data_IF_953082231220
#
_entry.id   IF_953082231220
#
_cell.length_a   1.000
_cell.length_b   1.000
_cell.length_c   1.000
_cell.angle_alpha   90.00
_cell.angle_beta   90.00
_cell.angle_gamma   90.00
#
_symmetry.space_group_name_H-M   'P 1'
#
loop_
_entity.id
_entity.type
_entity.pdbx_description
1 polymer ?
#
# COMPACT_ATOMS: atom_id res chain seq x y z
N UNK A 1 -40.19 -4.20 10.94
CA UNK A 1 -39.28 -4.96 12.23
C UNK A 1 -38.80 -5.81 10.99
N UNK A 2 -38.63 -6.22 10.16
CA UNK A 2 -38.09 -7.32 9.04
C UNK A 2 -36.29 -6.98 9.08
N UNK A 3 -36.22 -8.10 9.60
CA UNK A 3 -34.69 -8.37 9.16
C UNK A 3 -34.60 -8.39 7.54
N UNK A 4 -33.76 -7.21 7.56
CA UNK A 4 -33.19 -6.84 6.29
C UNK A 4 -31.63 -7.85 6.18
N UNK A 5 -32.03 -9.03 5.39
CA UNK A 5 -30.58 -10.08 5.50
C UNK A 5 -29.87 -9.39 4.50
N UNK A 6 -28.72 -8.07 4.60
CA UNK A 6 -28.13 -8.22 3.49
C UNK A 6 -27.32 -8.83 3.04
N UNK A 7 -27.63 -9.50 2.11
CA UNK A 7 -26.66 -10.64 0.72
C UNK A 7 -25.40 -10.04 1.02
N UNK A 8 -24.28 -10.11 1.47
CA UNK A 8 -23.05 -10.19 1.26
C UNK A 8 -22.88 -10.65 0.11
N UNK A 9 -22.87 -10.01 -1.27
CA UNK A 9 -22.20 -10.53 -2.27
C UNK A 9 -20.78 -10.59 -2.67
N UNK A 10 -20.79 -12.44 -2.03
CA UNK A 10 -18.92 -12.61 -2.35
C UNK A 10 -18.78 -12.38 -4.06
N UNK A 11 -17.49 -11.54 -4.07
CA UNK A 11 -17.49 -11.40 -5.55
C UNK A 11 -17.19 -12.76 -6.45
N UNK A 12 -18.01 -12.60 -7.50
CA UNK A 12 -17.87 -14.50 -8.20
C UNK A 12 -16.54 -14.43 -8.77
N UNK A 13 -15.82 -15.97 -8.20
CA UNK A 13 -14.23 -16.03 -8.26
C UNK A 13 -14.28 -16.30 -10.32
N UNK A 14 -15.39 -16.09 -10.66
CA UNK A 14 -15.27 -15.73 -12.97
C UNK A 14 -15.33 -14.07 -13.06
N UNK A 15 -15.41 -13.46 -12.09
CA UNK A 15 -14.85 -12.15 -12.76
C UNK A 15 -13.70 -12.05 -13.02
N UNK A 16 -13.63 -11.56 -14.17
CA UNK A 16 -11.97 -11.46 -14.89
C UNK A 16 -10.99 -10.44 -14.54
N UNK A 17 -9.85 -10.95 -13.69
CA UNK A 17 -8.81 -9.96 -12.57
C UNK A 17 -8.58 -8.70 -13.30
N UNK A 18 -8.96 -8.06 -13.27
CA UNK A 18 -8.32 -6.70 -13.68
C UNK A 18 -6.83 -7.09 -14.13
N UNK A 19 -6.47 -6.41 -15.41
CA UNK A 19 -5.28 -6.50 -15.64
C UNK A 19 -4.06 -5.97 -14.60
N UNK A 20 -3.13 -7.19 -14.39
CA UNK A 20 -2.01 -6.41 -13.30
C UNK A 20 -1.13 -5.70 -14.29
N UNK A 21 -0.89 -4.50 -13.84
CA UNK A 21 0.86 -4.29 -14.65
C UNK A 21 1.67 -4.98 -14.82
N UNK A 22 1.50 -4.42 -15.93
CA UNK A 22 2.99 -6.08 -16.47
C UNK A 22 3.82 -5.64 -16.21
N UNK A 23 5.05 -6.13 -15.06
CA UNK A 23 6.04 -5.44 -14.73
C UNK A 23 7.03 -4.98 -15.92
N UNK A 24 8.23 -4.97 -15.43
CA UNK A 24 9.19 -5.02 -17.11
C UNK A 24 9.59 -6.16 -17.24
N UNK A 25 9.86 -6.51 -18.63
CA UNK A 25 9.93 -7.57 -19.87
C UNK A 25 11.08 -8.51 -19.12
N UNK A 26 10.67 -9.78 -18.68
CA UNK A 26 11.58 -10.55 -18.03
C UNK A 26 12.94 -11.23 -18.49
N UNK A 27 13.08 -10.15 -19.75
CA UNK A 27 14.51 -10.42 -20.26
C UNK A 27 15.58 -9.45 -20.24
N UNK A 28 14.90 -7.98 -19.55
CA UNK A 28 15.55 -7.01 -19.27
C UNK A 28 16.45 -7.51 -17.66
N UNK A 29 15.91 -8.41 -17.01
CA UNK A 29 16.29 -8.67 -15.42
C UNK A 29 17.40 -8.85 -15.89
N UNK A 30 18.13 -10.67 -16.83
CA UNK A 30 19.61 -10.36 -17.11
C UNK A 30 20.73 -9.30 -17.52
N UNK A 31 19.67 -8.57 -18.30
CA UNK A 31 21.07 -7.26 -18.77
C UNK A 31 21.32 -6.43 -17.79
N UNK A 32 20.10 -6.24 -16.65
CA UNK A 32 20.59 -4.98 -16.03
C UNK A 32 22.25 -5.15 -15.00
N UNK A 33 22.30 -6.11 -14.70
CA UNK A 33 23.88 -6.35 -14.40
C UNK A 33 24.94 -5.64 -15.15
N UNK A 34 24.84 -6.22 -16.45
CA UNK A 34 25.77 -5.56 -17.37
C UNK A 34 25.74 -4.19 -17.92
N UNK A 35 24.86 -3.47 -17.70
CA UNK A 35 24.15 -1.89 -17.65
C UNK A 35 24.91 -1.42 -16.54
N UNK A 36 24.44 -2.01 -15.64
CA UNK A 36 25.46 -1.14 -14.16
C UNK A 36 26.67 -1.62 -14.02
N UNK A 37 27.30 -2.91 -14.51
CA UNK A 37 28.72 -2.71 -14.30
C UNK A 37 29.18 -1.86 -15.82
N UNK A 38 28.74 -1.94 -16.81
CA UNK A 38 29.31 -0.64 -17.83
C UNK A 38 29.31 0.58 -17.43
N UNK A 39 28.11 0.97 -16.72
CA UNK A 39 27.96 2.38 -16.59
C UNK A 39 28.85 2.91 -15.08
N UNK A 40 29.32 2.10 -14.21
CA UNK A 40 30.50 1.84 -13.42
C UNK A 40 31.84 1.96 -14.01
N UNK A 41 32.74 0.96 -15.23
CA UNK A 41 33.54 1.51 -15.20
C UNK A 41 33.82 2.17 -16.45
N UNK A 42 32.53 3.05 -17.12
CA UNK A 42 32.42 4.18 -17.25
C UNK A 42 32.87 5.48 -16.45
N UNK A 43 32.19 5.10 -15.45
CA UNK A 43 32.08 6.43 -14.55
C UNK A 43 33.97 6.13 -13.96
N UNK A 44 34.73 4.99 -13.75
CA UNK A 44 36.03 5.12 -13.57
C UNK A 44 36.62 5.57 -14.52
N UNK A 45 36.41 4.94 -16.00
CA UNK A 45 37.25 5.91 -17.12
C UNK A 45 37.65 7.44 -16.76
N UNK A 46 36.34 7.87 -16.65
CA UNK A 46 35.84 9.20 -16.72
C UNK A 46 36.93 9.38 -15.44
N UNK A 47 36.53 9.31 -14.26
CA UNK A 47 37.32 9.79 -13.08
C UNK A 47 39.33 9.13 -13.62
N UNK A 48 39.65 8.88 -13.97
CA UNK A 48 40.99 8.56 -14.05
C UNK A 48 41.66 9.32 -15.61
N UNK A 49 40.94 9.41 -16.76
CA UNK A 49 41.25 10.44 -17.82
C UNK A 49 40.63 11.11 -18.40
N UNK A 50 39.50 11.38 -17.75
CA UNK A 50 38.22 12.69 -18.50
C UNK A 50 39.00 13.89 -18.32
N UNK A 51 38.58 15.24 -19.15
CA UNK A 51 39.21 16.18 -19.01
C UNK A 51 37.95 16.46 -17.49
N UNK A 52 38.70 17.42 -16.55
CA UNK A 52 38.30 17.62 -15.25
C UNK A 52 37.00 18.39 -15.34
N UNK A 53 36.78 19.25 -16.26
CA UNK A 53 35.23 19.76 -16.73
C UNK A 53 34.32 18.98 -17.00
N UNK A 54 34.06 17.82 -17.45
CA UNK A 54 33.38 16.80 -17.52
C UNK A 54 33.05 16.19 -16.50
N UNK A 55 33.92 15.72 -15.42
CA UNK A 55 33.70 15.23 -14.15
C UNK A 55 33.27 15.99 -13.40
N UNK A 56 33.23 16.92 -13.56
CA UNK A 56 32.58 18.33 -13.19
C UNK A 56 31.02 18.32 -13.26
N UNK A 57 30.70 18.13 -14.21
CA UNK A 57 29.37 18.40 -15.17
C UNK A 57 28.74 17.09 -14.89
N UNK A 58 29.45 15.98 -14.97
CA UNK A 58 28.32 15.01 -14.50
C UNK A 58 28.09 14.03 -12.80
N UNK A 59 29.27 15.12 -12.05
CA UNK A 59 28.69 15.51 -10.47
C UNK A 59 27.50 16.31 -9.98
N UNK A 60 27.81 17.65 -10.64
CA UNK A 60 26.28 18.92 -10.76
C UNK A 60 25.17 18.28 -11.00
N UNK A 61 25.07 17.51 -12.46
CA UNK A 61 23.74 16.82 -12.97
C UNK A 61 23.40 15.53 -11.63
N UNK A 62 24.64 14.66 -11.46
CA UNK A 62 23.75 13.86 -10.32
C UNK A 62 23.25 14.38 -8.64
N UNK A 63 24.10 15.71 -8.37
CA UNK A 63 23.66 16.27 -7.20
C UNK A 63 22.14 17.12 -7.76
N UNK A 64 22.05 17.77 -8.86
CA UNK A 64 20.96 18.14 -9.11
C UNK A 64 19.78 16.84 -9.24
N UNK A 65 19.80 16.10 -10.18
CA UNK A 65 18.75 15.41 -9.96
C UNK A 65 19.03 14.43 -8.40
N UNK A 66 19.20 14.44 -7.97
CA UNK A 66 19.55 13.83 -6.65
C UNK A 66 18.60 14.57 -5.54
N UNK A 67 19.18 16.12 -5.71
CA UNK A 67 18.18 17.08 -4.63
C UNK A 67 16.57 16.96 -5.19
N UNK A 68 16.89 17.25 -6.90
CA UNK A 68 15.52 17.92 -7.13
C UNK A 68 14.37 16.56 -6.87
N UNK A 69 14.90 15.36 -6.99
CA UNK A 69 14.18 14.05 -6.66
C UNK A 69 13.76 13.76 -5.11
N UNK A 70 14.71 14.68 -4.44
CA UNK A 70 14.68 14.19 -3.18
C UNK A 70 13.30 15.60 -2.54
N UNK A 71 13.47 16.59 -3.48
CA UNK A 71 12.60 17.83 -3.15
C UNK A 71 11.36 17.34 -3.64
N UNK A 72 11.44 17.10 -4.87
CA UNK A 72 9.94 16.56 -5.68
C UNK A 72 9.24 15.66 -4.29
N UNK A 73 10.36 14.63 -3.96
CA UNK A 73 9.98 13.50 -2.79
C UNK A 73 8.98 13.83 -1.50
N UNK A 74 9.79 15.11 -1.00
CA UNK A 74 9.69 15.76 0.22
C UNK A 74 8.17 17.17 -0.16
N UNK A 75 7.98 17.57 -1.47
CA UNK A 75 7.40 18.66 -1.57
C UNK A 75 6.05 18.23 -2.32
N UNK A 76 6.26 17.12 -3.24
CA UNK A 76 5.20 16.35 -3.60
C UNK A 76 4.46 15.58 -2.74
N UNK A 77 3.14 15.94 -1.95
CA UNK A 77 2.59 15.32 -0.64
C UNK A 77 2.48 13.89 -1.56
N UNK A 78 2.11 12.70 -1.12
CA UNK A 78 1.78 11.56 -1.22
C UNK A 78 0.43 11.75 -1.71
N UNK A 79 0.33 11.61 -3.35
CA UNK A 79 -0.92 11.15 -3.76
C UNK A 79 -1.99 10.64 -2.80
N UNK A 80 -3.30 11.13 -2.91
CA UNK A 80 -4.45 10.73 -2.37
C UNK A 80 -4.27 9.45 -2.48
N UNK A 81 -4.34 8.41 -1.24
CA UNK A 81 -5.20 7.02 -1.48
C UNK A 81 -5.96 7.05 -2.53
N UNK A 82 -6.27 6.17 -3.65
CA UNK A 82 -7.05 6.09 -4.77
C UNK A 82 -8.25 5.92 -3.87
N UNK A 83 -9.46 6.43 -3.63
CA UNK A 83 -10.85 6.02 -2.87
C UNK A 83 -11.82 5.62 -4.03
N UNK A 84 -11.40 5.33 -5.05
CA UNK A 84 -12.61 4.77 -6.49
C UNK A 84 -12.57 3.82 -5.98
N UNK A 85 -14.01 3.41 -5.68
CA UNK A 85 -14.52 1.93 -5.57
C UNK A 85 -14.56 1.01 -6.84
N UNK A 86 -14.59 -0.18 -6.42
CA UNK A 86 -14.12 -0.55 -7.52
C UNK A 86 -15.40 -1.09 -8.44
N UNK A 87 -16.67 -1.24 -7.31
CA UNK A 87 -17.69 -2.26 -7.79
C UNK A 87 -18.56 -0.96 -8.64
N UNK A 88 -19.18 0.56 -7.95
CA UNK A 88 -19.43 1.70 -8.72
C UNK A 88 -18.91 2.77 -9.14
N UNK A 89 -17.17 2.89 -9.22
CA UNK A 89 -16.90 3.70 -9.74
C UNK A 89 -16.92 5.12 -8.48
N UNK A 90 -17.46 5.25 -7.83
CA UNK A 90 -17.72 6.35 -7.25
C UNK A 90 -16.02 6.55 -6.42
N UNK A 91 -15.38 8.02 -6.67
CA UNK A 91 -14.01 8.45 -6.22
C UNK A 91 -13.94 8.73 -4.85
N UNK A 92 -14.68 8.56 -3.91
CA UNK A 92 -14.87 8.96 -2.41
C UNK A 92 -15.52 8.15 -2.16
N UNK A 93 -16.20 6.70 -2.54
CA UNK A 93 -16.66 5.75 -1.77
C UNK A 93 -16.39 5.01 -0.64
N UNK A 94 -14.86 4.66 -1.26
CA UNK A 94 -14.39 3.65 -0.04
C UNK A 94 -13.97 4.60 1.32
N UNK A 95 -14.05 3.88 2.69
CA UNK A 95 -14.11 4.25 4.09
C UNK A 95 -13.52 3.14 4.41
N UNK A 96 -13.18 2.58 6.02
CA UNK A 96 -12.75 1.45 6.82
C UNK A 96 -14.04 1.15 7.15
N UNK A 97 -14.44 -0.31 6.83
CA UNK A 97 -15.59 -1.11 6.88
C UNK A 97 -15.76 -1.18 8.34
N UNK A 98 -14.99 -0.69 8.93
CA UNK A 98 -14.62 -0.85 11.08
C UNK A 98 -14.30 0.18 11.78
N UNK A 99 -14.09 1.32 12.03
CA UNK A 99 -14.13 1.99 13.02
C UNK A 99 -12.90 1.69 14.39
N UNK A 100 -12.76 0.71 14.49
CA UNK A 100 -12.07 -0.22 15.33
C UNK A 100 -11.21 -1.56 15.06
N UNK A 101 -11.26 -1.49 13.76
CA UNK A 101 -9.84 -2.10 13.09
C UNK A 101 -9.36 -1.84 11.77
N UNK A 102 -8.05 -1.97 11.50
CA UNK A 102 -7.65 -1.55 9.93
C UNK A 102 -7.86 -2.87 9.07
N UNK A 103 -8.50 -3.82 9.18
CA UNK A 103 -8.79 -4.60 8.21
C UNK A 103 -10.05 -4.31 7.53
N UNK A 104 -10.32 -4.47 6.33
CA UNK A 104 -11.92 -4.29 5.63
C UNK A 104 -12.18 -2.99 5.01
N UNK A 105 -12.32 -2.79 3.97
CA UNK A 105 -12.39 -1.50 3.65
C UNK A 105 -14.07 -1.47 2.75
N UNK A 106 -14.84 -0.57 3.15
CA UNK A 106 -16.47 -0.86 2.54
C UNK A 106 -16.41 0.81 2.07
N UNK A 107 -17.73 0.63 0.60
CA UNK A 107 -17.59 1.75 -0.08
C UNK A 107 -19.24 2.13 0.81
N UNK A 108 -19.21 3.69 0.72
CA UNK A 108 -20.38 3.92 1.19
C UNK A 108 -21.42 4.46 0.42
N UNK A 109 -21.15 4.34 -0.93
CA UNK A 109 -22.15 4.86 -2.35
C UNK A 109 -22.98 3.38 -2.43
N UNK A 110 -22.30 2.08 -2.30
CA UNK A 110 -22.65 1.01 -3.20
C UNK A 110 -22.84 -0.15 -2.31
N UNK A 111 -22.38 -0.34 -0.80
CA UNK A 111 -22.13 -1.20 0.16
C UNK A 111 -21.52 -2.63 -0.45
N UNK A 112 -20.76 -1.99 -1.27
CA UNK A 112 -19.27 -3.12 -1.44
C UNK A 112 -18.40 -3.32 -0.04
N UNK A 113 -18.15 -4.31 -0.07
CA UNK A 113 -17.07 -4.66 0.99
C UNK A 113 -16.29 -5.49 0.95
N UNK A 114 -14.89 -5.10 1.23
CA UNK A 114 -13.88 -5.92 0.66
C UNK A 114 -13.00 -6.38 2.37
N UNK A 115 -12.66 -7.45 3.12
CA UNK A 115 -12.30 -7.68 4.32
C UNK A 115 -11.10 -8.17 3.96
N UNK A 116 -10.58 -8.18 2.91
CA UNK A 116 -8.73 -8.61 2.65
C UNK A 116 -7.95 -7.78 2.56
N UNK A 117 -8.54 -6.48 1.81
CA UNK A 117 -8.10 -5.06 1.86
C UNK A 117 -7.62 -4.23 3.46
N UNK A 118 -6.14 -4.07 3.42
CA UNK A 118 -5.93 -2.97 4.73
C UNK A 118 -6.48 -1.77 4.58
N UNK A 119 -7.82 -1.04 4.97
CA UNK A 119 -7.56 0.08 5.62
C UNK A 119 -6.91 0.74 6.30
N UNK A 120 -5.58 0.55 6.16
CA UNK A 120 -4.25 0.68 7.25
C UNK A 120 -4.02 2.82 6.39
N UNK A 121 -4.17 2.53 5.41
CA UNK A 121 -3.70 4.02 4.87
C UNK A 121 -4.87 4.55 4.92
N UNK A 122 -6.02 4.16 4.75
CA UNK A 122 -7.03 5.27 4.81
C UNK A 122 -7.04 5.97 6.20
N UNK A 123 -6.91 4.87 7.06
CA UNK A 123 -7.32 5.39 8.58
C UNK A 123 -6.45 6.32 9.58
N UNK A 124 -5.08 6.54 8.46
CA UNK A 124 -3.51 7.51 9.09
C UNK A 124 -4.24 8.85 8.11
N UNK A 125 -5.00 8.77 6.79
CA UNK A 125 -5.04 9.85 6.57
C UNK A 125 -6.15 10.39 7.47
N UNK A 126 -6.99 9.94 7.99
CA UNK A 126 -8.58 10.35 8.53
C UNK A 126 -8.50 10.62 10.07
N UNK A 127 -7.16 9.97 10.35
CA UNK A 127 -7.12 10.42 12.19
C UNK A 127 -5.97 9.58 12.64
N UNK A 128 -5.64 9.58 14.08
CA UNK A 128 -4.44 8.96 14.60
C UNK A 128 -4.27 7.16 14.83
N UNK A 129 -3.82 6.79 13.51
CA UNK A 129 -3.94 5.53 13.89
C UNK A 129 -3.69 4.63 14.64
N UNK A 130 -2.89 5.29 15.38
CA UNK A 130 -2.23 4.67 16.71
C UNK A 130 -3.15 4.53 17.78
N UNK A 131 -4.28 5.07 17.79
CA UNK A 131 -5.43 5.22 18.68
C UNK A 131 -6.51 3.62 18.37
N UNK A 132 -6.25 3.43 17.01
CA UNK A 132 -6.68 2.23 16.42
C UNK A 132 -5.73 0.88 16.50
N UNK A 133 -4.42 1.09 16.31
CA UNK A 133 -3.62 0.03 16.95
C UNK A 133 -3.63 -0.54 18.05
N UNK A 134 -3.54 0.59 19.37
CA UNK A 134 -3.57 0.34 20.15
C UNK A 134 -5.00 -0.46 21.08
N UNK A 135 -6.22 0.08 20.33
CA UNK A 135 -7.77 -0.63 20.72
C UNK A 135 -7.54 -2.11 20.27
N UNK A 136 -7.07 -1.99 19.19
CA UNK A 136 -7.12 -3.41 18.51
C UNK A 136 -6.05 -4.25 19.48
N UNK A 137 -4.68 -3.92 19.75
CA UNK A 137 -4.35 -4.83 20.83
C UNK A 137 -4.48 -5.13 21.91
N UNK A 138 -5.17 -3.79 22.67
CA UNK A 138 -5.93 -4.50 23.46
C UNK A 138 -7.15 -5.49 23.54
N UNK A 139 -7.92 -5.57 22.52
CA UNK A 139 -8.74 -6.49 22.19
C UNK A 139 -8.28 -7.83 21.46
N UNK A 140 -7.04 -7.95 21.53
CA UNK A 140 -6.32 -8.89 21.69
C UNK A 140 -5.84 -9.71 22.94
N UNK A 141 -5.22 -8.59 23.62
CA UNK A 141 -4.88 -8.81 24.82
C UNK A 141 -6.08 -9.70 26.34
N UNK A 142 -6.79 -9.01 25.75
CA UNK A 142 -8.22 -9.79 26.48
C UNK A 142 -8.03 -11.14 26.18
N UNK A 143 -7.17 -11.89 27.72
CA UNK A 143 -7.10 -13.55 27.41
C UNK A 143 -8.72 -14.04 27.37
N UNK A 144 -8.26 -15.43 26.05
CA UNK A 144 -9.56 -16.02 26.32
C UNK A 144 -9.86 -17.07 27.67
N UNK A 145 -9.63 -15.86 28.90
CA UNK A 145 -9.22 -17.00 30.59
C UNK A 145 -10.85 -16.81 30.85
N UNK A 146 -11.71 -16.03 29.86
CA UNK A 146 -13.14 -16.28 30.68
C UNK A 146 -14.09 -16.59 30.21
N UNK A 147 -13.87 -17.98 29.38
CA UNK A 147 -14.23 -19.15 28.71
C UNK A 147 -13.56 -20.17 29.48
N UNK A 148 -14.22 -20.07 30.79
CA UNK A 148 -13.92 -21.62 31.20
C UNK A 148 -14.96 -22.34 30.51
N UNK A 149 -14.41 -23.78 30.71
CA UNK A 149 -15.27 -24.72 30.43
C UNK A 149 -16.67 -24.06 31.12
N UNK A 150 -17.86 -24.50 30.42
CA UNK A 150 -19.11 -24.62 30.90
C UNK A 150 -19.25 -25.62 32.18
N UNK A 151 -19.17 -24.84 33.64
CA UNK A 151 -19.42 -26.02 34.32
C UNK A 151 -20.32 -26.73 34.30
N UNK A 152 -19.64 -28.19 34.43
CA UNK A 152 -20.47 -29.41 34.09
C UNK A 152 -21.50 -29.55 35.64
N UNK A 153 -22.20 -28.90 35.76
CA UNK A 153 -23.16 -28.92 37.00
C UNK A 153 -24.15 -29.59 36.44
N UNK A 154 -24.22 -30.88 36.22
CA UNK A 154 -25.20 -32.04 36.72
C UNK A 154 -25.13 -33.51 36.57
N UNK A 155 -24.02 -33.87 37.81
CA UNK A 155 -24.88 -35.07 37.70
C UNK A 155 -24.13 -35.76 39.54
#
# INVERSE_FOLDING_TARGET
MEDSVRTVRLRDPREPAEPQPTGPPRWLVPVLPFVFLGATLAGVWIVKRGPIGLFGALIAVAIVLGFGWFLASTFLPAAPADRTCPACGAEDGLGPAFEDTTRGVACRACDYLDETASAWMIAEEDGPLESVVLRERAARRTPRENLGPPGNEAR
#
